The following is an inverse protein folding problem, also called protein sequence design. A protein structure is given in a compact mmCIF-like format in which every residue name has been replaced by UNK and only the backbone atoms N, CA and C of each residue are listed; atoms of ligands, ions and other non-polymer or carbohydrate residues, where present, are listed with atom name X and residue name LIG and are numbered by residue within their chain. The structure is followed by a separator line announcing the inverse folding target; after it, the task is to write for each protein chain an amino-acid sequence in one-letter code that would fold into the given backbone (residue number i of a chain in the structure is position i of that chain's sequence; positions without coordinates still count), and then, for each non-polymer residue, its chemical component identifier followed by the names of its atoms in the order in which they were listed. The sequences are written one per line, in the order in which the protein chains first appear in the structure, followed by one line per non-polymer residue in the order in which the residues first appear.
data_IF_613621361954
#
_entry.id   IF_613621361954
#
_cell.length_a   1.000
_cell.length_b   1.000
_cell.length_c   1.000
_cell.angle_alpha   90.00
_cell.angle_beta   90.00
_cell.angle_gamma   90.00
#
_symmetry.space_group_name_H-M   'P 1'
#
loop_
_entity.id
_entity.type
_entity.pdbx_description
1 polymer ?
#
# COMPACT_ATOMS: atom_id res chain seq x y z
N UNK A 1 -20.08 -18.23 -17.22
CA UNK A 1 -20.00 -17.35 -17.56
C UNK A 1 -18.60 -16.13 -16.89
N UNK A 2 -17.28 -16.12 -17.70
CA UNK A 2 -16.26 -15.46 -16.64
C UNK A 2 -16.90 -13.78 -16.41
N UNK A 3 -17.56 -14.04 -15.40
CA UNK A 3 -17.79 -12.00 -15.02
C UNK A 3 -15.97 -11.26 -15.22
N UNK A 4 -15.56 -10.42 -15.97
CA UNK A 4 -14.57 -9.29 -15.82
C UNK A 4 -14.22 -8.91 -14.81
N UNK A 5 -13.69 -8.27 -14.06
CA UNK A 5 -13.82 -7.57 -12.91
C UNK A 5 -14.38 -6.36 -13.46
N UNK A 6 -15.81 -5.79 -12.42
CA UNK A 6 -16.07 -4.60 -13.06
C UNK A 6 -15.63 -3.54 -13.15
N UNK A 7 -15.80 -2.60 -13.63
CA UNK A 7 -15.12 -0.76 -14.36
C UNK A 7 -15.50 -0.54 -12.83
N UNK A 8 -14.04 0.11 -12.30
CA UNK A 8 -14.55 0.55 -10.36
C UNK A 8 -14.54 0.25 -9.48
N UNK A 9 -13.99 -1.25 -9.26
CA UNK A 9 -13.89 -2.11 -8.41
C UNK A 9 -13.49 -2.30 -7.23
N UNK A 10 -13.43 -3.03 -6.27
CA UNK A 10 -12.42 -3.36 -5.79
C UNK A 10 -12.58 -4.66 -5.85
N UNK A 11 -11.20 -4.93 -6.14
CA UNK A 11 -10.59 -6.47 -6.43
C UNK A 11 -10.10 -7.17 -5.27
N UNK A 12 -9.97 -8.34 -5.09
CA UNK A 12 -10.02 -9.09 -3.93
C UNK A 12 -9.15 -10.51 -4.28
N UNK A 13 -8.25 -11.09 -4.07
CA UNK A 13 -7.68 -12.17 -4.46
C UNK A 13 -7.53 -12.97 -3.23
N UNK A 14 -8.24 -14.38 -3.90
CA UNK A 14 -9.01 -15.17 -2.90
C UNK A 14 -8.12 -16.58 -2.99
N UNK A 15 -6.91 -16.93 -1.22
CA UNK A 15 -6.76 -18.67 -1.28
C UNK A 15 -7.55 -18.74 0.17
N UNK A 16 -6.87 -19.88 0.49
CA UNK A 16 -7.52 -20.42 1.87
C UNK A 16 -6.65 -20.49 2.63
N UNK A 17 -5.84 -18.79 3.07
CA UNK A 17 -4.92 -18.66 3.85
C UNK A 17 -6.15 -17.78 5.03
N UNK A 18 -5.60 -17.73 6.06
CA UNK A 18 -5.95 -16.11 7.20
C UNK A 18 -5.81 -14.69 6.89
N UNK A 19 -4.47 -14.67 5.70
CA UNK A 19 -4.26 -13.31 4.81
C UNK A 19 -5.75 -13.32 4.02
N UNK A 20 -5.97 -14.27 3.24
CA UNK A 20 -6.90 -13.93 2.09
C UNK A 20 -8.58 -13.71 2.53
N UNK A 21 -8.73 -14.44 3.82
CA UNK A 21 -9.78 -14.13 4.98
C UNK A 21 -9.77 -12.53 5.32
N UNK A 22 -8.54 -12.03 5.66
CA UNK A 22 -8.83 -10.90 6.04
C UNK A 22 -8.58 -9.40 4.81
N UNK A 23 -8.08 -9.83 4.10
CA UNK A 23 -7.69 -9.18 2.47
C UNK A 23 -9.58 -9.21 2.14
N UNK A 24 -10.26 -10.13 1.84
CA UNK A 24 -11.98 -10.04 1.88
C UNK A 24 -12.55 -9.34 2.84
N UNK A 25 -12.62 -9.59 4.42
CA UNK A 25 -13.05 -8.43 5.02
C UNK A 25 -12.50 -6.93 5.03
N UNK A 26 -11.47 -6.60 4.57
CA UNK A 26 -10.50 -5.24 4.51
C UNK A 26 -11.30 -4.35 3.14
N UNK A 27 -11.64 -5.43 2.34
CA UNK A 27 -11.78 -4.98 0.65
C UNK A 27 -13.29 -4.76 0.74
N UNK A 28 -14.63 -5.68 1.55
CA UNK A 28 -15.66 -5.33 1.58
C UNK A 28 -15.83 -3.98 2.21
N UNK A 29 -15.39 -3.62 3.32
CA UNK A 29 -15.31 -2.38 4.43
C UNK A 29 -14.87 -1.65 3.25
N UNK A 30 -13.88 -1.30 2.33
CA UNK A 30 -13.39 -0.31 1.62
C UNK A 30 -14.69 -0.02 0.57
N UNK A 31 -14.93 -1.41 0.20
CA UNK A 31 -16.08 -1.44 -1.05
C UNK A 31 -17.15 -0.37 -1.08
N UNK A 32 -17.56 -0.84 0.58
CA UNK A 32 -19.28 -0.10 1.35
C UNK A 32 -18.72 0.96 1.69
N UNK A 33 -17.58 1.76 2.26
CA UNK A 33 -17.10 3.05 2.60
C UNK A 33 -17.56 3.58 1.34
N UNK A 34 -16.76 3.03 0.11
CA UNK A 34 -16.55 4.28 -1.40
C UNK A 34 -17.28 3.64 -2.09
N UNK A 35 -18.42 2.58 -1.62
CA UNK A 35 -19.96 2.48 -2.35
C UNK A 35 -19.03 2.00 -3.90
N UNK A 36 -18.24 1.24 -3.89
CA UNK A 36 -17.92 0.66 -4.93
C UNK A 36 -18.37 -1.11 -5.04
N UNK A 37 -18.69 -1.67 -6.59
CA UNK A 37 -18.53 -3.18 -6.31
C UNK A 37 -17.72 -3.61 -6.04
N UNK A 38 -17.54 -5.21 -5.62
CA UNK A 38 -16.60 -5.63 -4.83
C UNK A 38 -16.50 -7.19 -5.97
N UNK A 39 -15.18 -7.20 -6.33
CA UNK A 39 -14.89 -8.56 -7.31
C UNK A 39 -14.20 -10.05 -6.46
N UNK A 40 -14.49 -10.52 -6.37
CA UNK A 40 -13.63 -12.02 -6.05
C UNK A 40 -13.13 -13.15 -6.93
N UNK A 41 -11.77 -13.14 -6.92
CA UNK A 41 -11.14 -13.58 -8.11
C UNK A 41 -10.18 -14.62 -7.38
N UNK A 42 -10.68 -16.29 -7.79
CA UNK A 42 -10.13 -17.23 -6.83
C UNK A 42 -9.17 -18.11 -7.85
N UNK A 43 -7.60 -17.74 -8.21
CA UNK A 43 -7.05 -18.56 -9.50
C UNK A 43 -7.39 -19.89 -9.25
N UNK A 44 -7.73 -20.68 -10.17
CA UNK A 44 -7.70 -22.48 -9.72
C UNK A 44 -6.30 -22.64 -10.48
N UNK A 45 -5.50 -23.31 -9.86
CA UNK A 45 -3.86 -24.32 -10.50
C UNK A 45 -4.64 -25.58 -11.69
N UNK A 46 -3.90 -25.62 -12.13
CA UNK A 46 -4.09 -26.08 -13.48
C UNK A 46 -3.75 -27.71 -13.24
N UNK A 47 -3.79 -28.52 -12.10
CA UNK A 47 -3.80 -29.76 -12.12
C UNK A 47 -4.81 -30.37 -11.98
N UNK A 48 -5.70 -29.36 -11.16
CA UNK A 48 -7.24 -30.24 -11.60
C UNK A 48 -7.74 -30.16 -12.70
N UNK A 49 -7.55 -29.62 -13.51
CA UNK A 49 -8.15 -28.94 -15.09
C UNK A 49 -7.42 -29.90 -16.05
N UNK A 50 -6.20 -30.43 -16.03
CA UNK A 50 -6.14 -31.44 -16.64
C UNK A 50 -6.98 -32.88 -17.01
N UNK A 51 -7.15 -33.47 -15.83
CA UNK A 51 -8.51 -34.05 -15.50
C UNK A 51 -9.78 -33.99 -16.41
N UNK A 52 -10.48 -32.65 -16.58
CA UNK A 52 -11.85 -32.47 -16.83
C UNK A 52 -11.84 -32.75 -18.88
N UNK A 53 -12.39 -33.77 -19.13
CA UNK A 53 -12.38 -33.75 -21.12
C UNK A 53 -13.57 -33.27 -21.39
N UNK A 54 -14.21 -32.51 -20.31
CA UNK A 54 -15.79 -31.84 -21.16
C UNK A 54 -15.48 -30.07 -21.44
N UNK A 55 -15.41 -29.55 -22.70
CA UNK A 55 -15.36 -28.16 -23.29
C UNK A 55 -16.30 -27.24 -22.75
N UNK A 56 -17.38 -27.95 -21.78
CA UNK A 56 -18.47 -26.84 -21.14
C UNK A 56 -17.88 -25.93 -19.86
N UNK A 57 -17.86 -24.82 -20.18
CA UNK A 57 -16.87 -23.99 -19.02
C UNK A 57 -17.77 -23.22 -18.22
N UNK A 58 -18.50 -23.73 -17.40
CA UNK A 58 -19.55 -23.50 -16.35
C UNK A 58 -18.89 -24.67 -14.73
N UNK A 59 -17.56 -24.97 -14.57
CA UNK A 59 -17.39 -25.29 -13.04
C UNK A 59 -18.21 -24.94 -11.99
N UNK A 60 -18.27 -25.83 -10.60
CA UNK A 60 -19.05 -25.40 -9.55
C UNK A 60 -17.95 -24.12 -9.01
N UNK A 61 -18.70 -23.34 -8.31
CA UNK A 61 -18.12 -22.05 -7.43
C UNK A 61 -17.31 -22.75 -6.66
N UNK A 62 -15.58 -23.10 -6.20
CA UNK A 62 -15.13 -23.36 -5.25
C UNK A 62 -15.54 -23.21 -3.72
N UNK A 63 -15.42 -24.07 -2.96
CA UNK A 63 -15.69 -23.15 -1.04
C UNK A 63 -15.06 -22.21 -1.39
N UNK A 64 -13.73 -21.99 -1.77
CA UNK A 64 -13.24 -20.76 -1.37
C UNK A 64 -14.19 -19.71 -1.73
N UNK A 65 -14.50 -19.21 -2.94
CA UNK A 65 -15.60 -18.30 -3.84
C UNK A 65 -16.86 -18.81 -3.17
N UNK A 66 -17.64 -19.65 -2.93
CA UNK A 66 -19.28 -19.83 -2.14
C UNK A 66 -18.77 -19.42 -0.56
N UNK A 67 -17.93 -20.05 0.22
CA UNK A 67 -17.99 -19.59 1.88
C UNK A 67 -17.12 -18.40 2.11
N UNK A 68 -16.47 -17.16 1.08
CA UNK A 68 -16.46 -15.97 0.69
C UNK A 68 -17.87 -15.48 0.62
N UNK A 69 -19.27 -15.76 -0.74
CA UNK A 69 -20.07 -14.87 -0.86
C UNK A 69 -21.28 -15.43 0.12
N UNK A 70 -21.25 -16.64 1.13
CA UNK A 70 -21.80 -16.55 2.08
C UNK A 70 -21.71 -15.42 3.06
N UNK A 71 -20.14 -15.55 3.19
CA UNK A 71 -19.70 -14.37 4.75
C UNK A 71 -19.98 -13.01 4.30
N UNK A 72 -19.61 -12.54 3.08
CA UNK A 72 -20.20 -11.52 2.37
C UNK A 72 -21.89 -10.83 2.22
N UNK A 73 -22.75 -12.03 2.89
CA UNK A 73 -24.11 -11.87 2.35
C UNK A 73 -24.71 -11.76 3.67
N UNK A 74 -24.43 -12.46 4.42
CA UNK A 74 -24.66 -11.85 6.32
C UNK A 74 -23.85 -10.70 6.60
N UNK A 75 -23.17 -9.90 6.14
CA UNK A 75 -22.25 -8.79 7.01
C UNK A 75 -22.33 -7.66 5.95
N UNK A 76 -22.60 -7.72 5.02
CA UNK A 76 -22.70 -6.74 3.60
C UNK A 76 -23.93 -7.10 2.65
N UNK A 77 -25.19 -7.40 2.76
CA UNK A 77 -25.84 -7.53 1.87
C UNK A 77 -26.64 -6.71 1.19
N UNK A 78 -26.01 -5.55 1.48
CA UNK A 78 -26.54 -4.33 0.02
C UNK A 78 -25.08 -4.19 -0.73
N UNK A 79 -24.10 -4.70 -0.60
CA UNK A 79 -22.75 -4.65 -1.39
C UNK A 79 -23.43 -5.42 -2.73
N UNK A 80 -22.69 -4.53 -4.00
CA UNK A 80 -22.87 -5.78 -4.97
C UNK A 80 -20.96 -6.28 -5.43
N UNK A 81 -21.68 -7.50 -5.01
CA UNK A 81 -20.77 -8.58 -5.09
C UNK A 81 -20.70 -9.36 -6.26
N UNK A 82 -19.41 -9.57 -6.92
CA UNK A 82 -19.33 -9.87 -8.11
C UNK A 82 -18.39 -11.58 -8.00
N UNK A 83 -17.83 -12.02 -8.98
CA UNK A 83 -16.92 -13.20 -8.85
C UNK A 83 -16.48 -13.90 -9.93
N UNK A 84 -15.10 -14.65 -10.03
CA UNK A 84 -14.62 -15.07 -11.19
C UNK A 84 -13.51 -16.12 -10.31
N UNK A 85 -13.56 -17.11 -11.11
CA UNK A 85 -12.39 -18.10 -10.95
C UNK A 85 -11.87 -18.77 -12.05
N UNK A 86 -10.82 -17.91 -12.72
CA UNK A 86 -10.05 -18.62 -13.57
C UNK A 86 -8.82 -19.32 -13.53
N UNK A 87 -8.92 -20.12 -14.51
CA UNK A 87 -7.10 -20.86 -14.72
C UNK A 87 -6.08 -20.56 -15.16
N UNK A 88 -5.20 -20.74 -14.22
CA UNK A 88 -3.30 -20.12 -14.50
C UNK A 88 -2.33 -19.85 -13.50
N UNK A 89 -1.92 -18.45 -14.29
CA UNK A 89 -0.98 -17.67 -12.66
C UNK A 89 -1.79 -16.53 -12.12
N UNK A 90 -1.65 -16.98 -10.61
CA UNK A 90 -2.49 -16.05 -10.00
C UNK A 90 -2.05 -14.84 -10.22
N UNK A 91 -0.81 -14.35 -10.32
CA UNK A 91 0.08 -13.27 -10.34
C UNK A 91 -0.75 -12.48 -11.38
N UNK A 92 -0.35 -13.20 -12.57
CA UNK A 92 -0.61 -12.52 -14.28
C UNK A 92 -2.26 -11.89 -13.71
N UNK A 93 -3.48 -12.96 -13.74
CA UNK A 93 -4.88 -12.89 -13.70
C UNK A 93 -5.19 -11.91 -12.76
N UNK A 94 -4.52 -11.65 -11.37
CA UNK A 94 -4.91 -10.42 -10.68
C UNK A 94 -4.18 -9.18 -11.09
N UNK A 95 -3.42 -9.65 -11.74
CA UNK A 95 -2.83 -7.89 -12.30
C UNK A 95 -3.55 -7.67 -13.91
N UNK A 96 -3.92 -8.22 -14.52
CA UNK A 96 -5.05 -7.89 -15.66
C UNK A 96 -6.28 -7.29 -15.49
N UNK A 97 -7.27 -8.34 -13.98
CA UNK A 97 -7.96 -8.07 -13.40
C UNK A 97 -7.91 -6.53 -12.63
N UNK A 98 -7.07 -6.20 -12.17
CA UNK A 98 -6.50 -4.73 -11.66
C UNK A 98 -6.42 -3.99 -12.33
N UNK A 99 -6.18 -3.87 -13.72
CA UNK A 99 -6.89 -2.82 -14.91
C UNK A 99 -8.15 -1.91 -14.97
N UNK A 100 -9.23 -3.02 -14.49
CA UNK A 100 -10.63 -2.51 -14.16
C UNK A 100 -10.42 -1.47 -12.32
N UNK A 101 -9.40 -2.28 -11.71
CA UNK A 101 -10.20 -2.21 -10.21
C UNK A 101 -9.47 -0.92 -9.74
N UNK A 102 -10.60 -0.12 -8.77
CA UNK A 102 -9.64 1.09 -7.97
C UNK A 102 -8.66 0.79 -6.67
N UNK A 103 -8.75 -0.58 -6.41
CA UNK A 103 -7.67 -1.04 -5.79
C UNK A 103 -7.86 -2.46 -5.23
N UNK A 104 -6.84 -3.20 -5.35
CA UNK A 104 -6.55 -4.56 -5.48
C UNK A 104 -6.25 -5.26 -4.04
N UNK A 105 -7.09 -5.93 -3.22
CA UNK A 105 -6.69 -6.64 -1.89
C UNK A 105 -6.28 -7.89 -2.05
N UNK A 106 -5.10 -8.31 -0.92
CA UNK A 106 -4.37 -9.59 -1.26
C UNK A 106 -3.90 -9.79 -0.24
N UNK A 107 -3.70 -11.52 0.32
CA UNK A 107 -2.86 -11.18 1.35
C UNK A 107 -1.36 -11.16 1.24
N UNK A 108 -0.76 -11.09 2.53
CA UNK A 108 0.83 -10.97 2.08
C UNK A 108 1.28 -12.07 2.14
N UNK A 109 0.88 -13.27 2.09
CA UNK A 109 1.11 -14.59 2.11
C UNK A 109 -0.07 -15.41 1.52
N UNK A 110 -0.28 -16.98 1.23
CA UNK A 110 -1.16 -17.58 0.69
C UNK A 110 -0.56 -18.86 1.07
N UNK A 111 -1.38 -20.17 0.71
CA UNK A 111 -0.86 -21.50 1.06
C UNK A 111 0.58 -22.01 1.06
N UNK A 112 0.74 -21.50 0.11
CA UNK A 112 2.47 -22.23 0.15
C UNK A 112 3.83 -21.20 1.00
N UNK A 113 3.45 -20.89 1.69
CA UNK A 113 4.18 -19.95 2.95
C UNK A 113 5.16 -20.83 3.76
N UNK A 114 6.40 -20.87 3.39
CA UNK A 114 7.52 -21.88 4.35
C UNK A 114 8.07 -20.60 5.73
N UNK A 115 7.10 -19.71 5.79
CA UNK A 115 7.96 -18.56 6.67
C UNK A 115 6.65 -17.09 6.76
N UNK A 116 6.82 -17.03 7.87
CA UNK A 116 6.16 -15.68 8.57
C UNK A 116 7.25 -14.49 7.87
N UNK A 117 8.46 -14.73 7.89
CA UNK A 117 9.39 -13.48 7.03
C UNK A 117 9.33 -13.46 5.59
N UNK A 118 9.07 -14.07 4.98
CA UNK A 118 8.65 -14.18 3.57
C UNK A 118 7.78 -13.61 2.93
N UNK A 119 7.50 -12.77 2.06
CA UNK A 119 6.86 -12.06 1.07
C UNK A 119 6.06 -13.42 0.35
N UNK A 120 4.82 -13.41 0.30
CA UNK A 120 4.39 -14.21 -1.19
C UNK A 120 4.48 -14.00 -1.90
N UNK A 121 5.11 -14.42 -3.95
CA UNK A 121 5.28 -14.40 -4.71
C UNK A 121 4.12 -13.76 -5.66
N UNK A 122 3.15 -14.26 -4.86
CA UNK A 122 1.80 -13.56 -6.05
C UNK A 122 1.60 -12.36 -5.71
N UNK A 123 1.72 -11.73 -4.59
CA UNK A 123 1.61 -10.40 -3.69
C UNK A 123 2.81 -9.62 -4.02
N UNK A 124 4.05 -10.25 -4.50
CA UNK A 124 5.29 -9.55 -5.30
C UNK A 124 5.17 -9.00 -6.64
N UNK A 125 4.36 -10.31 -7.29
CA UNK A 125 4.33 -10.32 -8.63
C UNK A 125 3.81 -9.21 -8.81
N UNK A 126 2.12 -9.46 -8.52
CA UNK A 126 1.13 -8.01 -8.59
C UNK A 126 1.65 -6.90 -8.19
N UNK A 127 2.54 -6.36 -7.27
CA UNK A 127 2.91 -5.25 -7.11
C UNK A 127 3.86 -4.87 -8.08
N UNK A 128 4.74 -5.72 -8.89
CA UNK A 128 5.86 -5.33 -10.12
C UNK A 128 4.94 -5.34 -11.19
N UNK A 129 3.72 -5.57 -11.66
CA UNK A 129 3.30 -5.62 -12.58
C UNK A 129 2.15 -4.65 -12.58
N UNK A 130 1.15 -4.47 -11.58
CA UNK A 130 0.08 -3.56 -11.88
C UNK A 130 0.37 -2.11 -11.41
N UNK A 131 -0.33 -0.98 -11.89
CA UNK A 131 -0.55 0.13 -10.89
C UNK A 131 -1.64 0.33 -10.35
N UNK A 132 -2.35 -0.73 -10.32
CA UNK A 132 -3.71 -0.41 -9.10
C UNK A 132 -2.93 -0.14 -7.99
N UNK A 133 -3.37 0.38 -6.94
CA UNK A 133 -2.62 0.40 -5.29
C UNK A 133 -2.92 -1.02 -5.08
N UNK A 134 -2.31 -1.78 -4.42
CA UNK A 134 -2.52 -3.03 -4.15
C UNK A 134 -2.76 -3.18 -2.33
N UNK A 135 -3.43 -3.21 -1.81
CA UNK A 135 -3.86 -3.55 -0.23
C UNK A 135 -3.08 -4.57 0.16
N UNK A 136 -2.51 -4.95 0.89
CA UNK A 136 -1.30 -5.99 1.96
C UNK A 136 -1.83 -6.19 2.79
N UNK A 137 -2.75 -7.44 3.30
CA UNK A 137 -3.01 -7.83 4.79
C UNK A 137 -1.80 -8.70 4.93
N UNK A 138 -1.55 -8.56 6.26
CA UNK A 138 -1.06 -10.16 7.42
C UNK A 138 -1.93 -10.82 8.29
N UNK A 139 -2.03 -11.80 8.62
CA UNK A 139 -2.31 -12.41 9.48
C UNK A 139 -2.17 -11.98 11.01
N UNK A 140 -3.19 -12.23 12.00
CA UNK A 140 -2.59 -12.55 13.49
C UNK A 140 -2.54 -10.65 14.32
N UNK A 141 -2.68 -9.72 13.60
CA UNK A 141 -2.08 -8.76 13.87
C UNK A 141 -3.70 -8.01 14.40
N UNK A 142 -3.84 -6.87 15.04
CA UNK A 142 -5.22 -6.31 15.06
C UNK A 142 -5.34 -5.37 13.66
N UNK A 143 -6.40 -5.38 13.41
CA UNK A 143 -6.54 -3.80 13.24
C UNK A 143 -6.73 -3.00 13.82
N UNK A 144 -6.44 -1.65 14.04
CA UNK A 144 -6.31 -0.71 15.27
C UNK A 144 -7.85 0.07 14.88
N UNK A 145 -8.01 0.65 16.29
CA UNK A 145 -9.11 1.30 16.05
C UNK A 145 -9.86 1.89 14.77
N UNK A 146 -11.06 2.04 14.61
CA UNK A 146 -11.50 2.64 13.51
C UNK A 146 -11.03 4.01 13.27
N UNK A 147 -10.95 4.57 14.29
CA UNK A 147 -10.87 6.02 14.03
C UNK A 147 -9.43 6.86 14.19
N UNK A 148 -8.37 5.33 14.06
CA UNK A 148 -6.90 5.16 13.99
C UNK A 148 -6.48 6.32 12.45
N UNK A 149 -5.07 6.68 12.55
CA UNK A 149 -5.15 7.53 11.43
C UNK A 149 -4.54 7.10 10.30
N UNK A 150 -4.70 7.56 9.40
CA UNK A 150 -3.95 7.05 7.94
C UNK A 150 -2.14 7.71 8.21
N UNK A 151 -1.08 6.32 7.76
CA UNK A 151 0.29 7.01 7.79
C UNK A 151 0.67 7.01 6.67
N UNK A 152 1.30 7.71 6.15
CA UNK A 152 2.42 7.74 4.90
C UNK A 152 3.44 8.20 4.84
N UNK A 153 4.72 6.92 4.15
CA UNK A 153 5.40 7.07 4.31
C UNK A 153 5.96 7.50 3.39
N UNK A 154 6.80 8.95 3.68
CA UNK A 154 7.09 9.56 2.20
C UNK A 154 9.09 9.45 1.98
N UNK A 155 9.71 9.91 0.63
CA UNK A 155 11.29 9.82 0.80
C UNK A 155 12.23 11.41 0.68
N UNK A 156 12.90 11.41 0.84
CA UNK A 156 13.72 12.75 0.70
C UNK A 156 14.23 13.32 -0.38
N UNK A 157 13.91 12.04 -1.97
CA UNK A 157 13.83 13.11 -3.05
C UNK A 157 13.02 12.84 -4.21
N UNK A 158 11.20 12.49 -3.46
CA UNK A 158 10.58 12.20 -4.37
C UNK A 158 9.02 12.86 -3.68
N UNK A 159 8.56 13.71 -3.39
CA UNK A 159 6.79 13.78 -3.38
C UNK A 159 6.09 12.82 -4.75
N UNK A 160 5.97 11.69 -4.40
CA UNK A 160 4.60 11.12 -5.37
C UNK A 160 4.07 11.38 -4.97
N UNK A 161 3.01 12.58 -5.94
CA UNK A 161 1.66 13.03 -5.86
C UNK A 161 0.76 11.76 -5.31
N UNK A 162 0.97 10.68 -6.43
CA UNK A 162 0.18 9.52 -6.40
C UNK A 162 -0.34 8.91 -5.19
N UNK A 163 1.14 8.92 -4.80
CA UNK A 163 1.82 8.43 -2.80
C UNK A 163 0.12 9.06 -2.09
N UNK A 164 0.38 9.99 -1.89
CA UNK A 164 -0.01 11.51 -0.99
C UNK A 164 -1.61 11.74 -1.61
N UNK A 165 -2.02 11.59 -2.70
CA UNK A 165 -3.45 11.65 -3.66
C UNK A 165 -4.10 10.40 -2.78
N UNK A 166 -3.10 9.38 -3.16
CA UNK A 166 -4.16 7.92 -2.41
C UNK A 166 -4.20 7.90 -0.95
N UNK A 167 -2.98 8.93 0.22
CA UNK A 167 -3.13 8.92 1.69
C UNK A 167 -4.52 9.45 2.07
N UNK A 168 -4.37 11.04 1.43
CA UNK A 168 -5.79 12.01 1.55
C UNK A 168 -6.91 11.23 1.35
N UNK A 169 -6.97 10.80 0.38
CA UNK A 169 -8.66 9.77 -0.21
C UNK A 169 -8.62 8.81 0.77
N UNK A 170 -7.61 8.18 1.44
CA UNK A 170 -7.83 7.07 2.25
C UNK A 170 -8.20 7.79 3.58
N UNK A 171 -7.95 8.67 3.93
CA UNK A 171 -8.34 9.33 5.27
C UNK A 171 -9.06 10.15 5.14
N UNK A 172 -9.73 10.59 4.35
CA UNK A 172 -10.77 11.70 3.92
C UNK A 172 -11.45 11.04 4.08
N UNK A 173 -11.87 9.89 3.06
CA UNK A 173 -13.23 8.44 2.98
C UNK A 173 -13.16 7.71 4.28
N UNK A 174 -12.14 7.75 5.48
CA UNK A 174 -12.12 7.29 6.75
C UNK A 174 -12.50 8.33 7.82
N UNK A 175 -12.52 9.89 7.79
CA UNK A 175 -12.92 10.72 8.34
C UNK A 175 -12.09 10.35 9.67
N UNK A 176 -10.73 10.05 9.44
CA UNK A 176 -9.45 9.86 9.87
C UNK A 176 -8.22 10.92 9.98
N UNK A 177 -7.48 11.31 10.69
CA UNK A 177 -6.32 12.31 10.18
C UNK A 177 -5.11 11.83 9.57
N UNK A 178 -4.55 12.06 8.54
CA UNK A 178 -3.05 12.15 8.11
C UNK A 178 -1.99 12.58 8.61
N UNK A 179 -1.04 11.34 9.21
CA UNK A 179 0.09 11.60 9.50
C UNK A 179 1.28 10.69 8.20
N UNK A 180 1.83 11.97 7.90
CA UNK A 180 2.79 11.97 7.00
C UNK A 180 4.36 11.89 7.45
N UNK A 181 4.91 10.62 7.12
CA UNK A 181 6.28 10.31 8.20
C UNK A 181 7.05 10.50 6.89
N UNK A 182 8.05 11.22 7.83
CA UNK A 182 9.46 11.28 6.69
C UNK A 182 10.97 10.87 7.67
N UNK A 183 11.26 9.71 6.97
CA UNK A 183 12.32 9.20 7.83
C UNK A 183 14.00 9.44 6.85
N UNK A 184 14.53 10.34 7.90
CA UNK A 184 15.93 10.69 7.19
C UNK A 184 16.96 10.18 7.67
N UNK A 185 18.30 10.00 7.07
CA UNK A 185 19.41 10.03 7.60
C UNK A 185 20.72 10.77 7.13
N UNK A 186 21.97 10.98 7.97
CA UNK A 186 22.73 11.20 7.31
C UNK A 186 23.76 10.18 6.97
N UNK A 187 24.10 10.00 5.74
CA UNK A 187 24.71 8.67 4.85
C UNK A 187 26.09 8.36 5.51
N UNK A 188 26.85 7.93 6.62
CA UNK A 188 28.22 7.94 7.02
C UNK A 188 28.55 9.17 8.17
N UNK A 189 29.44 8.37 9.03
CA UNK A 189 29.99 9.09 10.00
C UNK A 189 30.95 10.62 9.75
N UNK A 190 31.28 9.97 8.38
CA UNK A 190 32.09 11.18 7.37
C UNK A 190 31.05 12.53 7.03
N UNK A 191 30.07 12.38 6.84
CA UNK A 191 28.92 13.23 6.70
C UNK A 191 28.36 14.13 7.72
N UNK A 192 28.13 13.58 8.62
CA UNK A 192 27.36 13.71 10.19
C UNK A 192 28.85 14.85 10.56
N UNK A 193 29.55 14.32 11.05
CA UNK A 193 30.93 15.11 11.45
C UNK A 193 31.09 16.09 10.77
N UNK A 194 31.47 16.34 9.28
CA UNK A 194 31.53 17.08 8.32
C UNK A 194 30.44 18.15 8.15
N UNK A 195 28.90 17.89 8.80
CA UNK A 195 28.06 18.83 8.48
C UNK A 195 28.13 20.05 10.24
N UNK A 196 28.43 19.10 11.15
CA UNK A 196 27.82 19.39 12.49
C UNK A 196 29.73 20.20 12.80
N UNK A 197 30.90 20.30 12.12
CA UNK A 197 31.90 20.93 11.97
C UNK A 197 31.56 22.08 11.23
N UNK A 198 30.62 22.37 9.80
CA UNK A 198 30.10 23.44 9.31
C UNK A 198 29.24 23.97 9.96
N UNK A 199 28.62 23.67 11.51
CA UNK A 199 27.84 24.62 12.28
C UNK A 199 26.54 23.81 11.86
N UNK A 200 26.02 23.00 11.22
CA UNK A 200 25.05 22.34 10.42
C UNK A 200 24.71 21.44 12.02
N UNK A 201 24.04 22.10 12.68
CA UNK A 201 23.25 21.34 14.12
C UNK A 201 22.53 19.91 13.67
N UNK A 202 22.26 18.91 14.54
CA UNK A 202 21.78 17.76 14.16
C UNK A 202 19.79 18.61 14.59
N UNK A 203 19.89 19.26 15.47
CA UNK A 203 18.54 20.15 14.92
C UNK A 203 18.44 21.39 14.37
N UNK A 204 19.27 21.64 13.58
CA UNK A 204 19.19 22.38 12.54
C UNK A 204 18.68 21.91 11.01
N UNK A 205 19.35 20.53 10.87
CA UNK A 205 18.92 19.64 9.74
C UNK A 205 17.33 19.19 10.23
N UNK A 206 17.22 18.95 11.39
CA UNK A 206 15.79 18.49 11.99
C UNK A 206 14.78 19.24 11.44
N UNK A 207 14.88 20.92 11.98
CA UNK A 207 14.40 21.75 11.47
C UNK A 207 13.76 22.09 10.19
N UNK A 208 15.19 21.91 9.31
CA UNK A 208 14.92 22.13 7.49
C UNK A 208 14.28 21.23 7.20
N UNK A 209 14.24 19.47 7.32
CA UNK A 209 13.59 18.57 7.38
C UNK A 209 12.00 18.64 7.32
N UNK A 210 11.72 19.11 8.90
CA UNK A 210 10.47 19.45 9.19
C UNK A 210 9.49 20.59 8.48
N UNK A 211 10.59 21.64 8.17
CA UNK A 211 10.19 22.64 7.36
C UNK A 211 9.72 22.20 5.93
N UNK A 212 10.63 21.45 5.40
CA UNK A 212 10.59 21.08 4.10
C UNK A 212 9.14 20.15 3.55
N UNK A 213 9.13 19.11 4.76
CA UNK A 213 7.67 18.34 4.51
C UNK A 213 6.79 18.61 5.15
N UNK A 214 6.85 20.22 6.00
CA UNK A 214 5.55 20.89 6.07
C UNK A 214 5.10 21.84 4.86
N UNK A 215 6.01 22.45 4.16
CA UNK A 215 5.56 23.29 2.71
C UNK A 215 4.96 22.15 1.75
N UNK A 216 5.53 20.84 1.85
CA UNK A 216 5.30 20.00 0.76
C UNK A 216 4.30 19.41 0.78
N UNK A 217 3.09 19.53 1.67
CA UNK A 217 2.01 19.05 2.43
C UNK A 217 1.09 19.84 2.72
N UNK A 218 1.11 20.90 2.48
CA UNK A 218 0.96 22.60 2.70
C UNK A 218 -0.79 22.24 1.51
N UNK A 219 0.24 22.07 0.63
CA UNK A 219 -0.67 22.24 -0.74
C UNK A 219 -1.93 21.68 -0.94
N UNK A 220 -1.71 19.91 -0.69
CA UNK A 220 -2.59 19.19 -0.58
C UNK A 220 -3.53 19.29 0.38
N UNK A 221 -2.77 19.41 1.74
CA UNK A 221 -3.65 19.85 3.02
C UNK A 221 -5.09 20.93 2.42
N UNK A 222 -4.61 22.02 1.26
CA UNK A 222 -6.04 22.63 1.08
C UNK A 222 -7.26 21.98 0.69
N UNK A 223 -6.43 21.12 -0.79
CA UNK A 223 -7.61 20.68 -1.37
C UNK A 223 -8.38 19.41 -0.19
N UNK A 224 -7.73 19.20 0.51
CA UNK A 224 -8.62 18.05 1.81
C UNK A 224 -8.64 18.84 3.21
N UNK A 225 -9.63 20.14 3.19
CA UNK A 225 -9.77 21.13 4.25
C UNK A 225 -10.40 19.79 5.34
N UNK A 226 -10.79 18.69 5.50
CA UNK A 226 -11.51 17.63 6.23
C UNK A 226 -10.77 16.66 6.66
N UNK A 227 -9.13 16.64 6.54
CA UNK A 227 -8.58 15.99 7.07
C UNK A 227 -7.25 16.68 7.73
N UNK A 228 -7.12 16.32 9.13
CA UNK A 228 -5.97 17.12 10.24
C UNK A 228 -5.22 16.29 9.39
N UNK A 229 -4.04 16.97 9.65
CA UNK A 229 -2.27 16.56 9.07
C UNK A 229 -1.28 16.60 9.71
N UNK A 230 -0.71 15.89 10.45
CA UNK A 230 0.39 15.97 10.69
C UNK A 230 1.88 15.31 10.58
N UNK A 231 2.76 16.54 10.43
CA UNK A 231 4.07 15.95 10.12
C UNK A 231 5.28 15.40 10.28
N UNK A 232 5.50 14.32 10.48
CA UNK A 232 6.67 13.58 11.35
C UNK A 232 8.08 13.26 10.80
N UNK A 233 8.80 14.62 10.83
CA UNK A 233 10.24 14.37 10.21
C UNK A 233 11.02 13.37 11.40
N UNK A 234 12.01 12.06 10.87
CA UNK A 234 12.54 11.57 12.18
C UNK A 234 13.79 11.09 11.59
N UNK A 235 15.01 11.32 12.29
CA UNK A 235 16.07 11.29 12.05
C UNK A 235 16.52 9.21 12.69
N UNK A 236 15.88 8.51 11.74
CA UNK A 236 15.73 7.26 12.44
C UNK A 236 15.74 6.43 10.84
N UNK A 237 15.75 5.09 10.69
CA UNK A 237 15.93 4.36 9.80
C UNK A 237 14.01 4.12 9.16
N UNK A 238 14.23 4.61 7.92
CA UNK A 238 12.35 4.29 7.24
C UNK A 238 11.86 2.72 7.66
N UNK A 239 12.34 2.01 7.79
CA UNK A 239 11.24 0.77 7.99
C UNK A 239 10.95 0.74 9.49
N UNK A 240 11.76 1.15 10.46
CA UNK A 240 11.71 1.32 11.87
C UNK A 240 10.99 2.21 12.02
N UNK A 241 10.88 3.31 11.56
CA UNK A 241 10.04 4.36 12.00
C UNK A 241 8.76 4.17 11.33
N UNK A 242 8.36 3.78 10.31
CA UNK A 242 6.71 3.37 9.42
C UNK A 242 6.30 2.14 10.39
N UNK A 243 7.45 1.17 10.86
CA UNK A 243 7.21 -0.02 11.75
C UNK A 243 6.50 0.08 13.07
N UNK A 244 6.88 1.37 13.55
CA UNK A 244 6.24 2.30 14.93
C UNK A 244 4.93 2.68 14.39
N UNK A 245 4.66 3.64 13.46
CA UNK A 245 3.53 4.12 13.30
C UNK A 245 2.44 3.30 12.83
N UNK A 246 3.01 1.82 12.51
CA UNK A 246 1.96 0.73 12.10
C UNK A 246 1.23 0.06 12.98
N UNK A 247 2.07 0.28 14.26
CA UNK A 247 1.00 -0.61 15.42
C UNK A 247 -0.67 0.79 15.56
N UNK A 248 -0.29 1.90 15.53
CA UNK A 248 -1.50 2.60 15.89
C UNK A 248 -2.03 3.80 14.54
N UNK A 249 -2.38 2.80 13.72
CA UNK A 249 -2.42 3.11 12.25
C UNK A 249 -3.71 2.58 11.63
N UNK A 250 -4.29 2.42 11.19
CA UNK A 250 -5.80 1.91 10.24
C UNK A 250 -5.37 1.64 9.04
N UNK A 251 -4.41 2.22 8.50
CA UNK A 251 -3.59 1.86 7.29
C UNK A 251 -2.31 2.55 6.97
N UNK A 252 -1.31 1.95 6.19
CA UNK A 252 0.00 2.78 6.20
C UNK A 252 0.02 2.56 4.55
N UNK A 253 0.09 3.64 3.55
CA UNK A 253 0.41 3.68 2.69
C UNK A 253 1.84 3.85 2.67
N UNK A 254 2.53 3.00 1.40
CA UNK A 254 4.06 3.66 0.95
C UNK A 254 4.33 2.93 -0.55
N UNK A 255 4.75 3.88 -0.91
CA UNK A 255 5.68 3.94 -2.37
C UNK A 255 5.86 2.43 -2.65
N UNK A 256 5.78 2.19 -4.07
CA UNK A 256 6.03 0.63 -4.49
C UNK A 256 7.84 0.60 -4.52
N UNK A 257 8.65 2.00 -4.77
CA UNK A 257 10.17 2.23 -5.18
C UNK A 257 10.65 3.52 -3.42
N UNK A 258 12.02 3.75 -3.48
CA UNK A 258 12.44 4.98 -2.95
C UNK A 258 13.63 4.85 -3.72
N UNK A 259 14.38 5.61 -2.74
CA UNK A 259 16.10 6.16 -2.86
C UNK A 259 16.72 5.28 -3.37
N UNK A 260 17.80 5.41 -4.70
CA UNK A 260 18.96 5.00 -5.08
C UNK A 260 18.43 3.75 -5.61
N UNK A 261 17.62 3.97 -7.45
CA UNK A 261 17.50 2.76 -8.20
C UNK A 261 18.44 1.94 -8.78
N UNK A 262 19.00 1.14 -7.85
CA UNK A 262 19.89 0.20 -8.49
C UNK A 262 18.47 -1.02 -9.54
N UNK A 263 19.05 -0.45 -10.67
CA UNK A 263 18.76 -1.25 -11.58
C UNK A 263 17.60 -2.77 -11.33
N UNK A 264 16.58 -2.83 -11.32
CA UNK A 264 16.11 -4.22 -11.76
C UNK A 264 15.35 -4.39 -10.45
N UNK A 265 15.02 -4.07 -9.04
CA UNK A 265 14.37 -4.26 -7.70
C UNK A 265 13.10 -4.09 -8.31
N UNK A 266 12.16 -5.25 -7.87
CA UNK A 266 10.74 -5.28 -7.97
C UNK A 266 9.75 -3.93 -7.15
N UNK A 267 10.74 -3.85 -5.90
CA UNK A 267 10.13 -3.39 -4.62
C UNK A 267 10.81 -2.68 -4.09
N UNK A 268 10.72 -1.79 -3.22
CA UNK A 268 11.94 -1.16 -2.28
C UNK A 268 11.81 -1.77 -1.14
N UNK A 269 13.54 -1.52 -0.21
CA UNK A 269 14.11 -2.33 0.76
C UNK A 269 12.61 -2.02 1.91
N UNK A 270 12.37 -0.74 2.25
CA UNK A 270 11.47 -0.11 3.22
C UNK A 270 10.40 -0.58 2.98
N UNK A 271 9.41 -0.79 1.79
CA UNK A 271 8.21 -1.12 1.37
C UNK A 271 8.06 -2.58 1.74
N UNK A 272 9.41 -3.84 1.19
CA UNK A 272 9.15 -5.03 1.05
C UNK A 272 9.57 -5.27 2.92
N UNK A 273 9.91 -3.88 3.64
CA UNK A 273 9.94 -4.47 4.94
C UNK A 273 8.83 -4.55 5.65
N UNK A 274 8.80 -3.09 5.81
CA UNK A 274 7.44 -2.57 5.71
C UNK A 274 5.81 -3.97 5.80
N UNK A 275 5.62 -4.38 4.44
CA UNK A 275 4.57 -5.60 4.22
C UNK A 275 5.01 -6.61 4.78
N UNK A 276 6.94 -6.71 5.65
CA UNK A 276 6.59 -7.76 6.33
C UNK A 276 6.25 -8.09 7.67
N UNK A 277 6.40 -7.21 8.58
CA UNK A 277 6.65 -6.22 9.77
C UNK A 277 5.41 -5.65 10.40
N UNK A 278 4.65 -4.61 9.47
CA UNK A 278 3.38 -3.90 10.04
C UNK A 278 1.85 -5.17 10.47
N UNK A 279 1.52 -4.13 11.47
CA UNK A 279 0.44 -4.56 12.29
C UNK A 279 -0.85 -4.12 11.76
N UNK A 280 -0.83 -2.74 11.05
CA UNK A 280 -2.44 -2.56 10.16
C UNK A 280 -1.89 -2.87 8.58
N UNK A 281 -3.21 -2.91 7.81
CA UNK A 281 -3.09 -3.06 7.03
C UNK A 281 -2.01 -1.59 5.46
N UNK A 282 -1.49 -2.62 4.11
CA UNK A 282 -0.40 -1.92 3.68
C UNK A 282 -1.01 -1.51 2.72
N UNK A 283 -0.95 -0.05 2.26
CA UNK A 283 -1.36 0.09 0.89
C UNK A 283 -0.33 0.26 0.11
N UNK A 284 -0.06 -0.80 -0.57
CA UNK A 284 1.57 0.09 -2.08
C UNK A 284 0.67 0.57 -3.19
N UNK A 285 1.49 1.87 -2.89
CA UNK A 285 0.95 2.86 -4.31
C UNK A 285 2.04 2.52 -5.37
N UNK A 286 1.80 2.40 -6.27
CA UNK A 286 2.61 3.07 -7.78
C UNK A 286 2.63 4.03 -8.25
N UNK A 287 3.75 5.14 -7.31
CA UNK A 287 3.49 6.52 -8.35
C UNK A 287 4.43 6.56 -9.52
N UNK A 288 3.56 7.05 -10.95
CA UNK A 288 4.36 7.99 -11.67
C UNK A 288 5.09 8.77 -10.85
N UNK A 289 6.48 9.34 -11.85
CA UNK A 289 7.11 10.15 -11.60
C UNK A 289 6.45 11.70 -11.86
N UNK A 290 6.12 12.04 -10.84
CA UNK A 290 5.53 13.90 -10.76
C UNK A 290 6.56 14.33 -10.02
N UNK A 291 8.35 15.05 -10.60
CA UNK A 291 8.60 15.23 -9.54
C UNK A 291 8.40 16.61 -9.93
N UNK A 292 7.78 17.06 -8.46
CA UNK A 292 7.90 18.28 -7.80
C UNK A 292 9.17 18.23 -7.08
N UNK A 293 9.94 19.24 -7.67
CA UNK A 293 11.17 19.94 -7.53
C UNK A 293 11.13 21.13 -6.62
N UNK A 294 11.62 20.71 -5.26
CA UNK A 294 11.21 21.91 -4.26
C UNK A 294 12.76 22.81 -4.58
N UNK A 295 12.40 23.97 -4.77
CA UNK A 295 13.37 25.36 -5.35
C UNK A 295 14.64 25.32 -4.07
N UNK A 296 15.83 24.57 -4.63
CA UNK A 296 16.90 24.72 -3.77
C UNK A 296 17.21 26.54 -3.72
N UNK A 297 16.99 27.03 -2.95
CA UNK A 297 17.12 28.42 -2.46
C UNK A 297 18.72 28.61 -2.25
N UNK A 298 19.31 28.71 -2.95
CA UNK A 298 20.91 28.93 -3.84
C UNK A 298 21.20 30.77 -2.91
N UNK A 299 20.78 31.22 -1.99
CA UNK A 299 21.02 32.71 -1.63
C UNK A 299 21.52 32.80 -0.05
N UNK A 300 22.59 32.24 0.38
CA UNK A 300 23.48 32.46 0.91
C UNK A 300 25.23 32.13 0.76
N UNK A 301 25.54 32.84 0.11
CA UNK A 301 27.31 32.55 -0.07
C UNK A 301 27.77 34.04 -0.84
N UNK A 302 27.32 34.94 -0.85
CA UNK A 302 27.58 36.18 -1.67
C UNK A 302 27.59 37.86 -0.95
N UNK A 303 28.26 37.89 0.53
CA UNK A 303 28.34 38.96 0.94
C UNK A 303 29.44 38.80 2.10
N UNK A 304 30.32 40.08 1.67
CA UNK A 304 31.99 39.73 2.69
C UNK A 304 32.79 38.74 1.94
N UNK A 305 33.79 39.23 1.10
CA UNK A 305 34.21 40.73 1.11
C UNK A 305 35.23 40.79 -0.57
#
# INVERSE_FOLDING_TARGET
METRVPLGAVLVGLDESAESARALSWAATEARRRRWPLHLMHVVHDAAWIYSTSTTTNYPMTPVVRDAVVMLSDWHPDLPVTWSQPAGDPAALLADGAHAARVTAVGSRGRGAVSDAVLGSVTTQLIAQTRCPVAVLRAGTPIAHPDAPVVVGVGHDTLSLPLLDAAFEQASSRHVDLVVVHAWQLDGPTIADHLELQGLTAEGAQRHEAGLLTRMVADLAQDHPEVEVSTHAVRDGAARTLGRHAADAALLVVGSRGRGEIGGAILGSVSQSVIRSATCPVLVVRGGRTTVTVPSDQTVAEASS
#
